data_IF_550330386343
#
_entry.id   IF_550330386343
#
_cell.length_a   1.000
_cell.length_b   1.000
_cell.length_c   1.000
_cell.angle_alpha   90.00
_cell.angle_beta   90.00
_cell.angle_gamma   90.00
#
_symmetry.space_group_name_H-M   'P 1'
#
loop_
_entity.id
_entity.type
_entity.pdbx_description
1 polymer ?
#
# COMPACT_ATOMS: atom_id res chain seq x y z
N UNK A 1 -1.32 -2.57 6.17
CA UNK A 1 -1.23 -2.43 4.85
C UNK A 1 -1.00 -0.75 4.46
N UNK A 2 -0.22 -0.82 3.64
CA UNK A 2 -0.16 0.39 3.03
C UNK A 2 -0.40 0.19 1.22
N UNK A 3 -1.14 0.96 0.91
CA UNK A 3 -2.07 0.59 -0.52
C UNK A 3 -1.60 1.83 -1.51
N UNK A 4 -1.33 1.77 -2.82
CA UNK A 4 -1.50 3.45 -3.65
C UNK A 4 -2.53 3.69 -4.04
N UNK A 5 -2.94 5.16 -3.77
CA UNK A 5 -4.58 5.07 -4.16
C UNK A 5 -4.79 4.69 -5.68
N UNK A 6 -3.20 5.21 -6.55
CA UNK A 6 -3.88 5.46 -8.14
C UNK A 6 -3.74 4.44 -8.42
N UNK A 7 -2.88 3.43 -8.27
CA UNK A 7 -2.92 1.51 -8.83
C UNK A 7 -3.90 0.69 -8.25
N UNK A 8 -3.94 0.71 -6.82
CA UNK A 8 -4.51 0.13 -5.89
C UNK A 8 -3.43 -0.83 -5.36
N UNK A 9 -2.53 -1.00 -5.81
CA UNK A 9 -1.45 -1.67 -5.47
C UNK A 9 -0.55 -1.81 -4.03
N UNK A 10 -0.75 -3.17 -3.44
CA UNK A 10 0.06 -3.05 -1.77
C UNK A 10 1.08 -3.02 -1.95
N UNK A 11 1.82 -1.60 -1.48
CA UNK A 11 3.36 -1.54 -1.44
C UNK A 11 3.60 -1.68 -0.36
N UNK A 12 3.55 -2.39 1.03
CA UNK A 12 3.84 -2.12 1.95
C UNK A 12 2.88 -3.07 3.20
N UNK A 13 3.31 -3.79 3.61
CA UNK A 13 2.63 -4.82 4.79
C UNK A 13 3.10 -5.28 6.00
N UNK A 14 2.72 -5.62 6.99
CA UNK A 14 3.21 -6.46 8.01
C UNK A 14 2.11 -6.92 8.94
N UNK A 15 2.67 -8.46 8.96
CA UNK A 15 1.97 -9.03 10.09
C UNK A 15 2.35 -9.19 11.32
N UNK A 16 2.04 -8.78 12.69
CA UNK A 16 1.98 -9.24 13.85
C UNK A 16 1.37 -9.44 14.80
N UNK A 17 2.02 -10.04 16.05
CA UNK A 17 0.69 -10.42 17.11
C UNK A 17 0.44 -9.33 18.16
N UNK A 18 1.05 -8.13 17.85
CA UNK A 18 0.30 -6.86 18.77
C UNK A 18 0.89 -5.58 17.95
N UNK A 19 0.00 -4.62 17.92
CA UNK A 19 0.09 -3.22 17.64
C UNK A 19 1.34 -2.66 17.81
N UNK A 20 2.62 -2.80 17.59
CA UNK A 20 3.71 -1.95 18.07
C UNK A 20 4.07 -0.87 16.86
N UNK A 21 4.82 0.26 17.37
CA UNK A 21 5.46 1.44 16.75
C UNK A 21 5.73 0.92 15.15
N UNK A 22 6.64 -0.19 15.38
CA UNK A 22 8.16 -0.66 14.48
C UNK A 22 7.11 -1.71 13.34
N UNK A 23 5.68 -2.31 13.21
CA UNK A 23 5.25 -2.55 12.59
C UNK A 23 4.60 -1.93 11.58
N UNK A 24 4.40 -0.42 11.77
CA UNK A 24 3.88 0.33 10.70
C UNK A 24 5.06 1.23 10.18
N UNK A 25 6.03 1.39 10.72
CA UNK A 25 8.05 1.55 10.32
C UNK A 25 8.13 0.75 9.29
N UNK A 26 8.12 -0.66 9.54
CA UNK A 26 8.55 -1.30 8.58
C UNK A 26 7.64 -2.03 7.29
N UNK A 27 6.48 -1.83 7.35
CA UNK A 27 5.22 -1.53 6.50
C UNK A 27 5.53 -0.12 5.09
N UNK A 28 6.02 0.90 6.23
CA UNK A 28 6.83 1.88 5.70
C UNK A 28 7.94 2.01 4.46
N UNK A 29 8.73 1.22 5.29
CA UNK A 29 9.97 0.79 4.45
C UNK A 29 9.94 -0.10 3.11
N UNK A 30 9.17 -1.29 3.68
CA UNK A 30 8.58 -1.87 2.38
C UNK A 30 8.13 -1.39 1.32
N UNK A 31 7.38 0.02 1.62
CA UNK A 31 6.53 0.37 0.42
C UNK A 31 7.43 1.68 -0.44
N UNK A 32 8.50 2.16 0.79
CA UNK A 32 9.47 2.94 0.23
C UNK A 32 10.55 2.22 -0.79
N UNK A 33 10.86 1.17 -0.45
CA UNK A 33 11.89 0.47 -1.59
C UNK A 33 11.39 0.16 -2.56
N UNK A 34 9.86 -0.37 -2.37
CA UNK A 34 8.95 -1.02 -3.56
C UNK A 34 8.60 0.58 -4.54
N UNK A 35 8.92 1.46 -3.99
CA UNK A 35 8.62 3.08 -5.07
C UNK A 35 10.24 3.72 -5.50
N UNK A 36 11.43 3.69 -4.51
CA UNK A 36 12.29 4.12 -5.02
C UNK A 36 12.62 4.92 -2.92
N UNK A 37 13.96 5.08 -2.80
CA UNK A 37 14.51 5.75 -1.77
C UNK A 37 14.07 7.13 -1.25
N UNK A 38 13.73 7.52 -2.23
CA UNK A 38 12.77 8.92 -1.93
C UNK A 38 11.67 9.69 -2.74
N UNK A 39 10.48 9.74 -1.61
CA UNK A 39 9.22 9.91 -1.84
C UNK A 39 9.17 11.27 -1.88
N UNK A 40 9.60 12.54 -2.50
CA UNK A 40 9.16 13.72 -2.81
C UNK A 40 7.94 13.82 -3.61
N UNK A 41 7.17 14.85 -2.76
CA UNK A 41 5.65 15.02 -3.32
C UNK A 41 4.81 14.02 -2.81
N UNK A 42 5.10 12.95 -2.12
CA UNK A 42 4.37 11.84 -2.33
C UNK A 42 3.47 11.98 -0.83
N UNK A 43 2.10 11.93 -0.54
CA UNK A 43 1.20 12.00 0.43
C UNK A 43 0.67 10.88 1.13
N UNK A 44 1.08 10.66 2.31
CA UNK A 44 0.65 9.38 2.88
C UNK A 44 -0.35 9.76 3.61
N UNK A 45 -1.93 9.10 3.65
CA UNK A 45 -2.78 9.24 4.78
C UNK A 45 -2.63 7.79 5.58
N UNK A 46 -3.08 8.04 7.02
CA UNK A 46 -3.31 7.50 7.97
C UNK A 46 -4.29 8.04 8.88
N UNK A 47 -5.16 6.61 9.84
CA UNK A 47 -5.69 7.25 10.61
C UNK A 47 -4.83 7.86 11.85
N UNK A 48 -5.95 8.61 12.45
CA UNK A 48 -5.81 9.22 13.76
C UNK A 48 -4.92 8.01 14.77
N UNK A 49 -4.23 7.34 14.93
CA UNK A 49 -3.45 6.35 15.79
C UNK A 49 -3.18 6.89 17.18
N UNK A 50 -2.54 6.28 17.88
CA UNK A 50 -1.83 6.99 19.01
C UNK A 50 -1.37 7.94 19.06
N UNK A 51 -1.04 9.11 19.71
CA UNK A 51 -0.32 10.17 19.66
C UNK A 51 1.14 9.91 19.60
N UNK A 52 1.81 8.26 20.11
CA UNK A 52 2.82 8.18 20.19
C UNK A 52 3.34 7.17 18.72
N UNK A 53 2.61 6.61 18.55
CA UNK A 53 2.35 5.95 16.60
C UNK A 53 3.03 7.55 15.95
N UNK A 54 2.15 8.52 15.94
CA UNK A 54 1.74 9.37 15.07
C UNK A 54 2.78 10.13 14.71
N UNK A 55 3.80 10.40 15.87
CA UNK A 55 4.95 11.05 15.96
C UNK A 55 5.93 10.66 15.13
N UNK A 56 6.09 9.39 16.00
CA UNK A 56 7.38 8.49 14.98
C UNK A 56 6.66 8.37 13.40
N UNK A 57 6.11 8.27 12.93
CA UNK A 57 5.72 8.13 12.04
C UNK A 57 5.56 9.25 10.81
N UNK A 58 5.30 10.70 11.35
CA UNK A 58 5.53 11.61 11.21
C UNK A 58 6.82 12.09 10.76
N UNK A 59 7.83 11.94 11.63
CA UNK A 59 9.12 12.09 11.57
C UNK A 59 9.98 11.25 10.58
N UNK A 60 9.50 10.09 10.32
CA UNK A 60 10.09 8.87 9.58
C UNK A 60 9.50 9.39 7.84
N UNK A 61 7.92 10.15 7.86
CA UNK A 61 7.53 10.98 6.58
C UNK A 61 8.35 11.68 5.90
N UNK A 62 8.52 13.18 6.87
CA UNK A 62 9.68 14.01 6.68
C UNK A 62 10.90 13.55 6.37
N UNK A 63 11.79 12.59 6.63
CA UNK A 63 13.25 12.37 6.46
C UNK A 63 12.84 11.57 5.19
N UNK A 64 12.01 11.37 4.54
CA UNK A 64 11.76 10.10 3.32
C UNK A 64 11.36 11.11 2.31
N UNK A 65 10.69 12.68 2.78
CA UNK A 65 10.79 13.21 2.06
C UNK A 65 9.10 13.36 1.59
N UNK A 66 8.11 12.57 2.15
CA UNK A 66 7.06 12.43 2.25
C UNK A 66 6.19 13.17 3.21
N UNK A 67 5.14 13.94 2.54
CA UNK A 67 3.80 14.39 3.41
C UNK A 67 3.05 13.67 4.40
N UNK A 68 2.89 14.12 5.57
CA UNK A 68 1.56 13.10 6.45
C UNK A 68 0.04 14.10 6.20
N UNK A 69 -0.85 13.03 5.51
CA UNK A 69 -2.10 13.79 5.89
C UNK A 69 -2.81 13.11 6.57
N UNK A 70 -3.15 13.96 8.07
CA UNK A 70 -4.24 13.55 9.19
C UNK A 70 -5.72 13.88 8.77
N UNK A 71 -6.71 13.45 8.59
CA UNK A 71 -7.88 14.31 8.66
C UNK A 71 -8.69 14.90 8.00
N UNK A 72 -8.71 14.94 6.50
CA UNK A 72 -9.76 16.03 5.62
C UNK A 72 -10.56 15.05 4.84
N UNK A 73 -11.33 16.02 3.97
CA UNK A 73 -12.72 15.66 3.43
C UNK A 73 -12.40 14.72 2.24
N UNK A 74 -11.08 14.84 1.86
CA UNK A 74 -10.49 13.62 0.94
C UNK A 74 -10.29 12.41 1.61
N UNK A 75 -10.16 12.22 3.21
CA UNK A 75 -9.69 11.20 3.96
C UNK A 75 -11.02 9.93 3.50
N UNK A 76 -12.19 10.58 3.29
CA UNK A 76 -13.39 9.74 3.42
C UNK A 76 -13.03 8.11 2.46
N UNK A 77 -12.71 8.85 1.19
CA UNK A 77 -12.71 8.19 -0.06
C UNK A 77 -11.45 6.94 0.24
N UNK A 78 -10.35 7.92 0.86
CA UNK A 78 -9.00 6.91 0.82
C UNK A 78 -9.50 6.15 2.51
N UNK A 79 -10.07 6.14 3.29
CA UNK A 79 -10.72 5.83 4.58
C UNK A 79 -11.10 4.37 4.20
N UNK A 80 -12.34 4.60 3.10
CA UNK A 80 -12.54 3.17 2.80
C UNK A 80 -12.09 2.47 1.70
N UNK A 81 -11.32 2.93 0.74
CA UNK A 81 -10.14 2.21 0.30
C UNK A 81 -9.13 0.91 1.50
N UNK A 82 -8.75 1.72 2.54
CA UNK A 82 -7.92 1.05 3.33
C UNK A 82 -8.78 0.28 4.02
N UNK A 83 -10.33 0.16 4.37
CA UNK A 83 -11.25 -0.56 4.87
C UNK A 83 -11.65 -1.82 4.00
N UNK A 84 -11.59 -1.71 2.69
CA UNK A 84 -12.16 -2.22 1.45
C UNK A 84 -10.52 -3.73 1.57
N UNK A 85 -9.49 -2.78 1.36
CA UNK A 85 -8.83 -4.36 1.50
C UNK A 85 -8.50 -5.14 2.48
N UNK A 86 -8.49 -4.19 3.78
CA UNK A 86 -8.57 -4.95 5.28
C UNK A 86 -10.03 -5.77 5.32
N UNK A 87 -11.12 -5.60 4.61
CA UNK A 87 -12.40 -6.51 4.69
C UNK A 87 -11.74 -7.76 3.73
N UNK A 88 -11.22 -7.48 2.54
CA UNK A 88 -10.72 -8.34 1.67
C UNK A 88 -10.21 -9.60 2.47
N UNK A 89 -9.12 -8.94 2.62
CA UNK A 89 -7.69 -9.61 3.48
C UNK A 89 -8.44 -10.13 4.51
N UNK A 90 -9.15 -9.88 5.54
CA UNK A 90 -9.88 -10.54 6.76
C UNK A 90 -10.75 -11.64 6.49
N UNK A 91 -11.51 -11.62 5.18
CA UNK A 91 -12.76 -12.53 4.57
C UNK A 91 -11.83 -13.76 4.10
N UNK A 92 -10.84 -13.09 3.16
CA UNK A 92 -10.05 -14.35 2.05
C UNK A 92 -9.18 -14.72 2.31
N UNK A 93 -8.07 -14.64 3.98
CA UNK A 93 -7.39 -14.75 4.53
C UNK A 93 -7.46 -15.30 5.90
N UNK A 94 -7.70 -14.46 6.52
CA UNK A 94 -7.54 -14.36 8.23
C UNK A 94 -9.11 -15.55 8.45
N UNK A 95 -10.09 -15.29 7.89
CA UNK A 95 -10.98 -16.25 8.03
C UNK A 95 -11.11 -17.28 7.36
N UNK A 96 -11.26 -17.21 6.13
CA UNK A 96 -11.52 -18.10 5.06
C UNK A 96 -9.86 -19.57 5.22
N UNK A 97 -8.66 -19.02 5.67
CA UNK A 97 -7.99 -20.17 5.73
C UNK A 97 -7.39 -20.48 7.15
N UNK A 98 -7.89 -20.19 8.30
CA UNK A 98 -7.97 -20.12 9.96
C UNK A 98 -8.43 -21.74 9.98
N UNK A 99 -8.31 -22.05 11.12
CA UNK A 99 -7.60 -21.81 12.72
C UNK A 99 -6.33 -22.10 12.10
N UNK A 100 -5.46 -20.56 12.32
CA UNK A 100 -3.70 -20.35 12.33
C UNK A 100 -3.11 -20.98 13.86
N UNK A 101 -2.16 -21.77 13.09
CA UNK A 101 -0.97 -22.00 14.23
C UNK A 101 -0.08 -21.46 14.63
N UNK A 102 -0.15 -20.27 13.76
CA UNK A 102 1.37 -18.91 14.51
C UNK A 102 1.31 -18.03 13.52
N UNK A 103 1.72 -16.89 13.68
CA UNK A 103 2.08 -15.48 13.33
C UNK A 103 2.90 -16.24 11.91
N UNK A 104 3.82 -17.01 11.94
CA UNK A 104 4.50 -17.26 10.72
C UNK A 104 3.77 -18.07 9.39
N UNK A 105 2.72 -18.71 10.18
CA UNK A 105 1.68 -19.08 8.90
C UNK A 105 0.84 -18.22 8.52
N UNK A 106 0.78 -16.97 9.54
CA UNK A 106 -0.73 -16.19 8.78
C UNK A 106 0.74 -15.44 7.69
N UNK A 107 1.94 -14.82 8.31
CA UNK A 107 2.80 -13.95 7.91
C UNK A 107 2.83 -14.62 5.99
N UNK A 108 3.20 -15.82 6.24
CA UNK A 108 3.13 -16.75 4.65
C UNK A 108 1.95 -16.69 3.85
N UNK A 109 0.96 -16.65 4.53
CA UNK A 109 -0.34 -16.72 3.63
C UNK A 109 -0.65 -15.25 3.04
N UNK A 110 -0.71 -14.36 3.33
CA UNK A 110 -0.61 -12.73 3.83
C UNK A 110 0.79 -12.43 2.49
N UNK A 111 2.20 -13.17 2.24
CA UNK A 111 3.00 -13.34 1.38
C UNK A 111 2.20 -13.51 0.19
N UNK A 112 1.44 -14.81 -0.12
CA UNK A 112 0.85 -15.20 -1.31
C UNK A 112 -0.40 -14.20 -1.62
N UNK A 113 -1.17 -13.76 -0.70
CA UNK A 113 -2.34 -13.12 -1.39
C UNK A 113 -2.19 -11.41 -1.54
N UNK A 114 -1.15 -10.87 -0.80
CA UNK A 114 -0.32 -9.75 -1.05
C UNK A 114 -0.27 -9.67 -2.75
N UNK A 115 0.89 -11.02 -3.32
CA UNK A 115 1.18 -10.85 -4.15
C UNK A 115 0.12 -10.92 -5.63
N UNK A 116 -0.51 -12.47 -5.61
CA UNK A 116 -1.78 -12.33 -5.78
C UNK A 116 -3.08 -11.25 -6.27
N UNK A 117 -3.39 -9.95 -5.15
CA UNK A 117 -3.70 -9.09 -5.02
C UNK A 117 -3.15 -8.17 -6.15
N UNK A 118 -2.12 -8.07 -6.04
CA UNK A 118 -0.94 -7.48 -7.28
C UNK A 118 -1.48 -7.93 -8.30
N UNK A 119 -0.69 -9.37 -8.72
CA UNK A 119 -0.53 -9.51 -10.19
C UNK A 119 -1.92 -10.26 -10.53
N UNK A 120 -2.62 -11.13 -9.71
CA UNK A 120 -3.90 -11.48 -10.33
C UNK A 120 -5.64 -11.11 -10.46
N UNK A 121 -5.25 -10.95 -9.01
CA UNK A 121 -6.71 -9.86 -8.69
C UNK A 121 -7.25 -8.78 -9.91
N UNK A 122 -8.34 -8.96 -10.20
CA UNK A 122 -9.29 -8.07 -11.30
C UNK A 122 -9.92 -6.95 -10.32
N UNK A 123 -9.44 -5.60 -10.76
CA UNK A 123 -9.87 -4.70 -10.16
C UNK A 123 -11.05 -3.73 -10.71
N UNK A 124 -12.20 -3.97 -10.77
CA UNK A 124 -13.04 -2.90 -11.73
C UNK A 124 -12.44 -1.70 -11.94
N UNK A 125 -12.32 -1.37 -10.73
CA UNK A 125 -12.10 0.79 -10.85
C UNK A 125 -10.72 0.72 -11.88
N UNK A 126 -10.17 -0.47 -12.23
CA UNK A 126 -8.99 -0.19 -12.75
C UNK A 126 -8.52 -1.20 -14.29
N UNK A 127 -10.08 -0.77 -15.26
CA UNK A 127 -10.46 -1.51 -16.11
C UNK A 127 -10.58 -2.82 -15.88
N UNK A 128 -10.86 -3.59 -15.20
CA UNK A 128 -10.97 -4.71 -14.79
C UNK A 128 -9.60 -5.76 -14.77
N UNK A 129 -8.45 -4.99 -15.02
CA UNK A 129 -7.15 -5.80 -14.87
C UNK A 129 -6.28 -5.25 -13.02
N UNK A 130 -5.10 -6.44 -13.00
CA UNK A 130 -4.86 -5.81 -11.61
C UNK A 130 -3.74 -4.92 -11.32
N UNK A 131 -3.52 -4.57 -10.42
CA UNK A 131 -2.67 -3.30 -10.20
C UNK A 131 -1.23 -3.40 -11.30
N UNK A 132 -0.53 -4.37 -10.60
CA UNK A 132 0.34 -4.32 -10.98
C UNK A 132 0.72 -4.27 -12.68
N UNK A 133 -0.12 -4.77 -13.66
CA UNK A 133 -0.69 -4.58 -15.07
C UNK A 133 -0.76 -3.15 -15.47
N UNK A 134 -1.75 -2.59 -14.61
CA UNK A 134 -2.27 -1.11 -14.64
C UNK A 134 -1.45 0.01 -14.20
N UNK A 135 -0.15 -0.26 -13.46
CA UNK A 135 1.23 0.28 -13.48
C UNK A 135 2.04 -0.11 -14.91
N UNK A 136 2.36 -0.86 -14.94
CA UNK A 136 3.06 -1.65 -16.44
C UNK A 136 2.55 -0.18 -17.63
N UNK A 137 1.03 -0.20 -17.99
CA UNK A 137 0.10 0.40 -18.96
C UNK A 137 1.17 1.59 -18.87
N UNK A 138 0.93 2.32 -17.05
CA UNK A 138 1.01 3.99 -17.10
C UNK A 138 1.88 4.30 -16.89
N UNK A 139 3.44 3.25 -17.06
CA UNK A 139 4.56 3.91 -17.07
C UNK A 139 5.26 3.60 -18.68
N UNK A 140 4.83 2.72 -19.13
CA UNK A 140 4.60 2.57 -20.48
C UNK A 140 4.30 3.40 -22.13
N UNK A 141 2.91 4.02 -21.26
CA UNK A 141 2.16 5.23 -22.17
C UNK A 141 3.53 6.25 -21.57
N UNK A 142 4.19 7.11 -20.64
CA UNK A 142 4.99 7.86 -19.98
C UNK A 142 6.59 7.92 -20.80
N UNK A 143 6.63 6.66 -21.08
CA UNK A 143 8.00 6.23 -21.85
C UNK A 143 8.19 6.62 -23.39
N UNK A 144 6.39 6.17 -23.82
CA UNK A 144 6.44 6.18 -25.65
C UNK A 144 5.69 7.45 -25.49
N UNK A 145 5.82 8.58 -24.90
CA UNK A 145 5.46 9.40 -24.96
C UNK A 145 6.76 10.56 -24.98
N UNK A 146 7.86 10.14 -24.44
CA UNK A 146 9.17 10.79 -24.73
C UNK A 146 9.95 10.76 -25.62
N UNK A 147 10.15 9.39 -26.15
CA UNK A 147 10.47 9.11 -27.34
C UNK A 147 10.16 9.80 -28.81
N UNK A 148 8.62 10.19 -28.73
CA UNK A 148 8.26 11.74 -30.04
C UNK A 148 8.40 12.34 -29.82
N UNK A 149 9.36 13.32 -28.87
CA UNK A 149 9.49 14.41 -28.56
C UNK A 149 11.27 14.61 -29.23
N UNK A 150 12.14 13.71 -29.35
CA UNK A 150 13.21 13.56 -29.65
C UNK A 150 13.35 13.74 -31.33
N UNK A 151 12.39 13.41 -32.21
CA UNK A 151 12.76 13.15 -33.48
C UNK A 151 11.75 14.29 -33.92
N UNK A 152 12.82 15.42 -33.65
CA UNK A 152 12.39 16.61 -35.22
C UNK A 152 13.63 17.49 -34.96
#
# INVERSE_FOLDING_TARGET
FITDVFSRRIVGWRVASNMRVDMVLDSLEMARWARGTFLEGLVCHSDAGSQYTAIRYTERLDEIGATPSIGSVADSYDNALAETVNGLYKNEVIHRQGPWRDVDAVELATLAWVHWFNTERLHSSLGDIPPAEFEEHHYRQLTGTGELVETK
#
